data_IF_927837624121
#
_entry.id   IF_927837624121
#
_cell.length_a   1.000
_cell.length_b   1.000
_cell.length_c   1.000
_cell.angle_alpha   90.00
_cell.angle_beta   90.00
_cell.angle_gamma   90.00
#
_symmetry.space_group_name_H-M   'P 1'
#
loop_
_entity.id
_entity.type
_entity.pdbx_description
1 polymer ?
#
# COMPACT_ATOMS: atom_id res chain seq x y z
N UNK A 1 10.20 15.37 13.50
CA UNK A 1 10.38 14.55 12.56
C UNK A 1 8.21 14.38 11.92
N UNK A 2 8.23 14.48 10.55
CA UNK A 2 6.45 14.38 10.70
C UNK A 2 5.89 12.58 10.71
N UNK A 3 5.24 12.25 11.24
CA UNK A 3 4.58 11.26 11.31
C UNK A 3 3.95 10.89 9.67
N UNK A 4 4.54 9.64 9.42
CA UNK A 4 3.88 9.30 8.28
C UNK A 4 2.91 8.82 8.16
N UNK A 5 1.85 9.19 7.42
CA UNK A 5 0.38 8.90 6.99
C UNK A 5 -0.05 7.34 6.07
N UNK A 6 0.74 7.69 5.19
CA UNK A 6 0.79 6.59 3.90
C UNK A 6 1.83 5.64 3.53
N UNK A 7 2.48 5.06 4.29
CA UNK A 7 3.27 4.28 3.53
C UNK A 7 3.07 3.31 2.17
N UNK A 8 4.20 3.75 0.83
CA UNK A 8 4.05 3.00 0.23
C UNK A 8 5.23 1.98 -0.39
N UNK A 9 5.54 0.91 -0.77
CA UNK A 9 6.68 0.17 -1.36
C UNK A 9 6.21 -0.42 -2.54
N UNK A 10 7.40 -0.97 -3.30
CA UNK A 10 7.72 -1.33 -4.73
C UNK A 10 8.19 -2.96 -4.33
N UNK A 11 7.57 -3.78 -4.37
CA UNK A 11 8.03 -5.13 -4.33
C UNK A 11 8.61 -5.57 -5.86
N UNK A 12 9.80 -6.15 -5.61
CA UNK A 12 10.15 -7.34 -7.12
C UNK A 12 10.14 -8.51 -6.82
N UNK A 13 10.00 -9.62 -7.76
CA UNK A 13 9.78 -11.14 -7.09
C UNK A 13 10.94 -11.20 -6.32
N UNK A 14 11.91 -11.09 -6.18
CA UNK A 14 12.67 -11.36 -5.08
C UNK A 14 12.23 -11.23 -3.63
N UNK A 15 11.55 -10.07 -3.07
CA UNK A 15 11.21 -9.81 -2.10
C UNK A 15 10.34 -10.93 -1.73
N UNK A 16 10.48 -11.59 -0.67
CA UNK A 16 10.04 -12.42 0.54
C UNK A 16 8.39 -12.43 1.13
N UNK A 17 7.57 -13.27 1.59
CA UNK A 17 6.41 -13.11 2.16
C UNK A 17 7.02 -12.54 3.75
N UNK A 18 7.87 -13.18 4.42
CA UNK A 18 8.37 -12.72 5.29
C UNK A 18 8.84 -11.38 5.60
N UNK A 19 9.57 -11.25 4.68
CA UNK A 19 9.83 -9.58 4.86
C UNK A 19 8.50 -8.39 4.59
N UNK A 20 7.88 -8.98 3.93
CA UNK A 20 6.69 -8.62 3.51
C UNK A 20 5.50 -8.50 4.95
N UNK A 21 5.74 -9.17 5.89
CA UNK A 21 4.97 -9.44 6.79
C UNK A 21 5.32 -8.80 8.04
N UNK A 22 7.03 -8.87 8.07
CA UNK A 22 7.44 -7.91 8.82
C UNK A 22 7.27 -6.38 9.20
N UNK A 23 7.41 -6.02 7.71
CA UNK A 23 7.22 -4.57 7.16
C UNK A 23 6.18 -4.46 7.40
N UNK A 24 5.23 -5.22 7.33
CA UNK A 24 3.63 -4.59 7.33
C UNK A 24 3.27 -4.41 9.13
N UNK A 25 3.87 -5.22 9.93
CA UNK A 25 3.96 -5.55 11.31
C UNK A 25 4.09 -3.90 11.79
N UNK A 26 5.94 -3.76 11.32
CA UNK A 26 6.75 -2.45 11.55
C UNK A 26 6.11 -1.01 11.20
N UNK A 27 5.26 -1.27 9.95
CA UNK A 27 4.49 0.51 10.02
C UNK A 27 3.42 0.66 10.85
N UNK A 28 2.72 -0.78 11.08
CA UNK A 28 1.65 -0.38 11.56
C UNK A 28 1.50 -0.39 13.35
N UNK A 29 2.67 -0.57 13.97
CA UNK A 29 3.36 0.12 14.89
C UNK A 29 3.22 1.50 15.07
N UNK A 30 3.35 2.21 13.90
CA UNK A 30 3.47 3.82 13.93
C UNK A 30 1.63 4.19 13.94
N UNK A 31 1.02 5.01 15.19
CA UNK A 31 0.48 5.39 15.45
C UNK A 31 -0.40 6.60 14.15
N UNK A 32 0.17 6.78 13.59
CA UNK A 32 0.09 7.35 12.31
C UNK A 32 0.02 7.11 11.13
N UNK A 33 0.27 5.83 11.11
CA UNK A 33 -0.02 5.07 10.00
C UNK A 33 -1.53 4.60 9.73
N UNK A 34 -1.76 5.40 8.42
CA UNK A 34 -3.15 4.76 8.19
C UNK A 34 -3.31 4.14 7.38
N UNK A 35 -2.16 3.96 6.14
CA UNK A 35 -2.63 3.22 4.73
C UNK A 35 -0.97 2.83 4.38
N UNK A 36 -0.95 1.29 4.06
CA UNK A 36 0.35 0.83 4.00
C UNK A 36 -0.03 0.04 2.57
N UNK A 37 1.19 0.76 1.39
CA UNK A 37 0.52 0.12 0.18
C UNK A 37 1.83 -0.60 -0.13
N UNK A 38 1.48 -1.98 -1.12
CA UNK A 38 2.45 -2.82 -1.64
C UNK A 38 2.10 -2.83 -3.31
N UNK A 39 2.80 -2.10 -3.85
CA UNK A 39 3.04 -1.83 -5.72
C UNK A 39 3.67 -3.24 -6.15
N UNK A 40 3.04 -3.89 -6.76
CA UNK A 40 3.42 -4.98 -7.47
C UNK A 40 4.95 -4.75 -8.38
N UNK A 41 6.00 -4.80 -8.98
CA UNK A 41 6.25 -4.38 -10.08
C UNK A 41 6.36 -5.04 -11.71
N UNK A 42 6.62 -6.20 -11.38
CA UNK A 42 6.49 -7.36 -12.40
C UNK A 42 4.87 -7.63 -13.01
N UNK A 43 3.68 -7.00 -12.14
CA UNK A 43 2.43 -6.98 -12.45
C UNK A 43 1.72 -6.00 -12.00
N UNK A 44 0.47 -6.01 -12.45
CA UNK A 44 -0.38 -5.11 -11.96
C UNK A 44 -1.48 -5.32 -10.60
N UNK A 45 -0.65 -5.32 -9.59
CA UNK A 45 -1.39 -6.23 -8.27
C UNK A 45 -0.81 -4.68 -7.47
N UNK A 46 -1.88 -3.99 -6.63
CA UNK A 46 -1.74 -2.92 -5.43
C UNK A 46 -2.26 -3.96 -4.47
N UNK A 47 -1.58 -4.07 -3.00
CA UNK A 47 -2.17 -4.73 -2.23
C UNK A 47 -2.41 -3.31 -1.00
N UNK A 48 -3.66 -3.05 -0.39
CA UNK A 48 -3.84 -1.76 -0.01
C UNK A 48 -4.44 -2.28 1.77
N UNK A 49 -3.35 -1.99 2.66
CA UNK A 49 -3.72 -2.17 4.38
C UNK A 49 -3.95 -1.03 4.80
N UNK A 50 -4.98 -1.22 5.15
CA UNK A 50 -5.81 0.01 6.08
C UNK A 50 -6.15 0.03 7.35
N UNK A 51 -5.83 0.78 7.92
CA UNK A 51 -5.88 0.50 9.71
C UNK A 51 -7.44 1.09 10.06
N UNK A 52 -8.14 0.26 10.60
CA UNK A 52 -9.66 -0.24 10.78
C UNK A 52 -9.73 -0.37 12.08
N UNK A 53 -9.50 0.94 12.91
CA UNK A 53 -9.68 0.63 14.86
C UNK A 53 -8.98 0.01 15.14
N UNK A 54 -9.03 -1.35 15.96
CA UNK A 54 -7.55 -1.98 16.24
C UNK A 54 -6.89 -3.21 15.74
N UNK A 55 -7.54 -2.96 14.11
CA UNK A 55 -7.39 -4.02 13.09
C UNK A 55 -6.92 -3.59 11.57
N UNK A 56 -6.52 -3.92 10.77
CA UNK A 56 -6.01 -4.15 9.71
C UNK A 56 -6.95 -4.66 8.45
N UNK A 57 -7.71 -3.73 8.05
CA UNK A 57 -8.33 -4.21 6.65
C UNK A 57 -7.45 -4.23 5.21
N UNK A 58 -7.06 -5.67 4.43
CA UNK A 58 -7.05 -5.53 3.41
C UNK A 58 -7.31 -6.10 2.23
N UNK A 59 -7.19 -5.03 1.08
CA UNK A 59 -7.35 -5.50 -0.35
C UNK A 59 -6.42 -5.67 -1.13
N UNK A 60 -6.89 -5.94 -2.22
CA UNK A 60 -6.05 -6.16 -3.29
C UNK A 60 -6.80 -5.70 -4.60
N UNK A 61 -6.00 -4.78 -5.26
CA UNK A 61 -6.43 -4.20 -6.46
C UNK A 61 -5.62 -4.41 -7.66
N UNK A 62 -6.81 -4.47 -8.89
CA UNK A 62 -5.67 -4.58 -9.94
C UNK A 62 -6.33 -4.13 -11.03
N UNK A 63 -7.30 -2.83 -10.98
CA UNK A 63 -7.90 -1.98 -11.62
C UNK A 63 -8.56 -0.93 -10.42
N UNK A 64 -9.17 -0.07 -11.36
CA UNK A 64 -9.96 1.15 -10.50
C UNK A 64 -9.73 1.90 -9.88
N UNK A 65 -10.48 2.46 -8.90
CA UNK A 65 -10.02 3.42 -7.96
C UNK A 65 -10.12 3.43 -6.58
N UNK A 66 -8.18 3.71 -6.00
CA UNK A 66 -8.18 3.28 -4.42
C UNK A 66 -8.49 4.84 -3.38
N UNK A 67 -9.38 4.62 -2.30
CA UNK A 67 -9.55 5.57 -1.95
C UNK A 67 -8.52 5.91 -0.78
N UNK A 68 -8.00 6.59 -0.27
CA UNK A 68 -7.23 6.63 0.67
C UNK A 68 -7.33 7.80 1.95
N UNK A 69 -8.36 7.50 2.79
CA UNK A 69 -8.69 8.76 3.63
C UNK A 69 -8.86 7.61 4.97
N UNK A 70 -7.85 9.01 6.14
CA UNK A 70 -7.35 10.09 5.68
C UNK A 70 -6.36 10.30 4.67
N UNK A 71 -5.76 10.74 4.19
CA UNK A 71 -6.40 12.25 4.29
C UNK A 71 -7.37 13.01 3.42
N UNK A 72 -7.85 11.74 2.14
CA UNK A 72 -9.07 11.54 1.44
C UNK A 72 -8.41 12.25 -0.06
N UNK A 73 -7.37 11.33 -0.73
CA UNK A 73 -6.39 11.07 -1.83
C UNK A 73 -7.65 9.86 -2.54
N UNK A 74 -7.41 9.88 -4.20
CA UNK A 74 -7.84 8.87 -4.76
C UNK A 74 -6.94 8.88 -5.94
N UNK A 75 -6.98 7.27 -6.19
CA UNK A 75 -5.93 7.32 -7.47
C UNK A 75 -6.57 5.94 -8.38
N UNK A 76 -6.04 5.93 -9.59
CA UNK A 76 -6.39 5.08 -10.32
C UNK A 76 -5.33 3.85 -10.36
N UNK A 77 -5.57 2.68 -10.58
CA UNK A 77 -4.49 1.44 -10.31
C UNK A 77 -3.33 1.65 -12.04
N UNK A 78 -4.70 1.68 -12.90
CA UNK A 78 -4.79 1.43 -14.25
C UNK A 78 -3.80 2.65 -14.34
N UNK A 79 -3.41 3.73 -14.06
CA UNK A 79 -2.94 4.84 -14.33
C UNK A 79 -1.51 4.84 -13.93
N UNK A 80 -1.48 4.36 -12.68
CA UNK A 80 -0.34 4.77 -12.19
C UNK A 80 0.70 2.97 -12.83
N UNK A 81 -0.21 2.35 -13.14
CA UNK A 81 0.69 0.97 -13.90
C UNK A 81 1.29 1.62 -16.01
N UNK A 82 0.12 2.20 -16.11
CA UNK A 82 0.52 3.35 -17.73
C UNK A 82 1.64 4.11 -17.52
N UNK A 83 1.84 4.65 -16.37
CA UNK A 83 3.17 5.74 -16.15
C UNK A 83 4.42 4.94 -16.38
N UNK A 84 4.19 3.77 -15.31
CA UNK A 84 5.80 3.12 -14.95
C UNK A 84 6.00 2.44 -16.50
N UNK A 85 5.01 1.88 -17.53
CA UNK A 85 5.37 1.28 -18.23
C UNK A 85 5.50 1.71 -19.92
N UNK A 86 5.74 3.33 -19.57
CA UNK A 86 6.07 3.77 -20.70
C UNK A 86 7.79 4.51 -21.28
#
# INVERSE_FOLDING_TARGET
MPDPLIVVEVLSPSTSATDRSEKLEKYFRLPSVQHYLIVWADRRRVVHHRRDGGSVATSVHTEGTIALDPPGMLFDVIALYAEAAA
#
